data_IF_377507670290
#
_entry.id   IF_377507670290
#
_cell.length_a   1.000
_cell.length_b   1.000
_cell.length_c   1.000
_cell.angle_alpha   90.00
_cell.angle_beta   90.00
_cell.angle_gamma   90.00
#
_symmetry.space_group_name_H-M   'P 1'
#
loop_
_entity.id
_entity.type
_entity.pdbx_description
1 polymer ?
#
# COMPACT_ATOMS: atom_id res chain seq x y z
N UNK A 1 -5.07 3.96 0.00
CA UNK A 1 -4.19 3.67 0.90
C UNK A 1 -3.52 5.42 0.63
N UNK A 2 -3.36 6.03 -0.38
CA UNK A 2 -2.22 7.13 -0.55
C UNK A 2 -3.50 8.28 -0.40
N UNK A 3 -4.43 8.24 -0.64
CA UNK A 3 -5.17 9.36 -0.08
C UNK A 3 -5.82 9.48 1.43
N UNK A 4 -5.67 8.18 2.09
CA UNK A 4 -6.03 8.17 3.31
C UNK A 4 -4.88 8.79 3.88
N UNK A 5 -3.66 8.17 3.77
CA UNK A 5 -2.28 8.20 4.22
C UNK A 5 -2.07 9.87 3.88
N UNK A 6 -2.79 10.55 3.09
CA UNK A 6 -2.44 12.09 2.67
C UNK A 6 -3.42 12.81 4.19
N UNK A 7 -4.60 12.71 4.70
CA UNK A 7 -5.20 13.16 5.07
C UNK A 7 -5.09 12.83 6.83
N UNK A 8 -4.45 11.72 6.75
CA UNK A 8 -4.43 11.83 8.31
C UNK A 8 -2.63 11.40 8.93
N UNK A 9 -2.06 11.49 7.55
CA UNK A 9 -0.40 11.97 8.14
C UNK A 9 0.42 13.25 7.84
N UNK A 10 0.59 13.78 8.68
CA UNK A 10 2.12 15.27 8.53
C UNK A 10 2.51 15.26 7.37
N UNK A 11 2.74 16.26 6.26
CA UNK A 11 4.09 15.42 5.28
C UNK A 11 5.41 15.19 5.19
N UNK A 12 5.72 15.88 6.49
CA UNK A 12 7.26 15.57 6.90
C UNK A 12 6.80 13.99 7.26
N UNK A 13 6.12 13.13 7.85
CA UNK A 13 6.27 12.08 8.02
C UNK A 13 6.02 10.76 7.44
N UNK A 14 5.33 11.23 6.25
CA UNK A 14 4.73 10.85 5.61
C UNK A 14 5.52 9.73 4.02
N UNK A 15 6.57 9.77 4.40
CA UNK A 15 7.64 8.94 4.20
C UNK A 15 7.58 7.24 5.04
N UNK A 16 7.61 8.07 5.98
CA UNK A 16 7.88 7.12 7.17
C UNK A 16 7.46 5.84 7.44
N UNK A 17 5.93 6.35 7.48
CA UNK A 17 4.41 5.85 7.20
C UNK A 17 4.40 4.72 6.43
N UNK A 18 4.47 5.05 4.89
CA UNK A 18 4.28 4.64 3.72
C UNK A 18 5.66 3.75 4.02
N UNK A 19 6.70 3.53 4.20
CA UNK A 19 7.64 2.96 4.23
C UNK A 19 6.95 1.77 5.31
N UNK A 20 6.45 1.77 6.70
CA UNK A 20 5.83 0.78 7.35
C UNK A 20 4.68 -0.05 6.66
N UNK A 21 4.32 0.77 5.75
CA UNK A 21 3.24 0.04 5.31
C UNK A 21 3.54 -1.04 4.38
N UNK A 22 4.33 -0.40 3.58
CA UNK A 22 5.10 -1.45 2.42
C UNK A 22 6.05 -2.12 3.00
N UNK A 23 6.50 -2.07 3.87
CA UNK A 23 7.51 -3.23 5.04
C UNK A 23 5.94 -4.34 5.55
N UNK A 24 5.00 -4.05 6.00
CA UNK A 24 4.23 -4.71 6.45
C UNK A 24 3.72 -5.74 5.38
N UNK A 25 3.67 -5.17 4.21
CA UNK A 25 3.05 -6.07 2.86
C UNK A 25 3.98 -7.06 3.00
N UNK A 26 5.62 -6.90 2.20
CA UNK A 26 6.57 -7.24 2.32
C UNK A 26 6.45 -8.28 3.39
N UNK A 27 6.33 -7.84 4.71
CA UNK A 27 6.43 -9.16 5.59
C UNK A 27 5.30 -10.09 5.67
N UNK A 28 4.07 -9.60 5.20
CA UNK A 28 2.98 -10.16 5.37
C UNK A 28 3.10 -11.45 4.22
N UNK A 29 3.70 -11.54 3.18
CA UNK A 29 3.99 -11.77 1.79
C UNK A 29 4.93 -13.03 2.72
N UNK A 30 6.26 -12.81 3.10
CA UNK A 30 7.17 -13.56 3.99
C UNK A 30 6.51 -14.37 4.19
N UNK A 31 5.77 -14.11 5.53
CA UNK A 31 4.88 -15.59 6.32
C UNK A 31 3.70 -16.08 5.88
N UNK A 32 2.72 -15.52 4.29
CA UNK A 32 1.72 -16.45 4.30
C UNK A 32 1.85 -17.00 2.73
N UNK A 33 3.49 -17.26 2.28
CA UNK A 33 4.02 -17.81 1.42
C UNK A 33 4.63 -19.37 1.94
N UNK A 34 5.16 -19.23 3.13
CA UNK A 34 5.70 -20.70 3.88
C UNK A 34 4.06 -21.40 4.67
N UNK A 35 3.60 -20.39 4.85
CA UNK A 35 2.33 -20.48 6.11
C UNK A 35 1.28 -21.43 4.83
N UNK A 36 0.49 -20.94 3.86
CA UNK A 36 0.32 -21.11 2.42
C UNK A 36 1.25 -22.83 2.00
N UNK A 37 1.43 -22.87 2.00
CA UNK A 37 2.91 -23.85 1.40
C UNK A 37 2.24 -24.92 2.87
N UNK A 38 2.68 -25.15 3.81
CA UNK A 38 2.68 -25.87 4.91
C UNK A 38 1.17 -26.15 4.62
N UNK A 39 0.18 -25.43 5.17
CA UNK A 39 -1.07 -26.09 4.73
C UNK A 39 -1.55 -26.48 3.68
N UNK A 40 -1.15 -26.29 2.65
CA UNK A 40 -1.27 -27.49 1.34
C UNK A 40 -0.58 -28.52 1.52
N UNK A 41 -0.28 -29.05 2.07
CA UNK A 41 1.23 -30.26 2.68
C UNK A 41 -0.08 -31.02 3.36
N UNK A 42 -1.18 -30.69 4.03
CA UNK A 42 -2.08 -30.84 5.06
C UNK A 42 -3.16 -32.19 3.91
N UNK A 43 -3.51 -33.42 4.37
CA UNK A 43 -4.94 -33.64 3.57
C UNK A 43 -5.81 -32.56 3.75
N UNK A 44 -6.76 -32.47 2.62
CA UNK A 44 -7.40 -31.71 2.24
C UNK A 44 -6.82 -30.06 2.28
N UNK A 45 -5.47 -29.62 2.27
CA UNK A 45 -4.99 -28.55 2.50
C UNK A 45 -5.35 -27.65 1.58
N UNK A 46 -6.06 -27.62 0.43
CA UNK A 46 -6.27 -26.30 -0.64
C UNK A 46 -7.43 -25.81 0.17
N UNK A 47 -8.59 -26.12 -0.16
CA UNK A 47 -9.48 -25.60 0.45
C UNK A 47 -9.35 -24.80 1.85
N UNK A 48 -8.06 -25.60 2.77
CA UNK A 48 -8.35 -24.88 4.14
C UNK A 48 -7.39 -23.56 4.52
N UNK A 49 -6.68 -23.80 3.14
CA UNK A 49 -5.75 -22.39 3.13
C UNK A 49 -7.22 -21.00 2.76
N UNK A 50 -7.34 -21.46 1.93
CA UNK A 50 -8.97 -20.43 1.66
C UNK A 50 -9.33 -20.27 2.93
N UNK A 51 -9.83 -21.00 3.46
CA UNK A 51 -10.33 -20.51 4.48
C UNK A 51 -9.93 -19.83 6.00
N UNK A 52 -8.59 -20.32 6.35
CA UNK A 52 -8.03 -19.56 7.21
C UNK A 52 -7.41 -18.32 6.86
N UNK A 53 -7.00 -18.18 5.92
CA UNK A 53 -6.34 -16.58 5.30
C UNK A 53 -7.81 -15.57 4.92
N UNK A 54 -8.76 -16.70 4.41
CA UNK A 54 -10.21 -15.94 4.21
C UNK A 54 -10.87 -15.08 5.78
N UNK A 55 -10.88 -16.13 6.36
CA UNK A 55 -11.24 -15.72 8.31
C UNK A 55 -10.78 -14.97 8.79
N UNK A 56 -9.24 -15.09 8.67
CA UNK A 56 -8.26 -13.65 9.16
C UNK A 56 -8.60 -12.33 8.28
N UNK A 57 -8.74 -12.29 7.01
CA UNK A 57 -9.14 -11.40 6.62
C UNK A 57 -10.58 -10.74 6.71
N UNK A 58 -11.42 -11.50 7.05
CA UNK A 58 -12.82 -11.07 8.15
C UNK A 58 -12.53 -10.26 9.13
N UNK A 59 -11.62 -10.79 10.27
CA UNK A 59 -11.65 -10.76 11.45
C UNK A 59 -10.92 -9.35 11.66
N UNK A 60 -9.75 -9.16 10.58
CA UNK A 60 -9.05 -8.31 10.02
C UNK A 60 -10.28 -6.94 9.50
N UNK A 61 -10.90 -6.96 8.68
CA UNK A 61 -11.52 -6.37 8.13
C UNK A 61 -12.66 -5.63 9.27
N UNK A 62 -13.08 -7.03 10.13
CA UNK A 62 -13.98 -6.00 11.41
C UNK A 62 -13.01 -5.27 12.56
N UNK A 63 -11.91 -5.10 12.26
CA UNK A 63 -11.15 -4.54 13.49
C UNK A 63 -10.87 -3.32 12.65
N UNK A 64 -10.74 -3.49 11.54
CA UNK A 64 -10.39 -1.78 10.68
C UNK A 64 -11.37 -1.17 10.93
N UNK A 65 -12.43 -1.57 10.36
CA UNK A 65 -14.01 -0.95 10.93
C UNK A 65 -14.14 0.05 12.29
N UNK A 66 -13.65 -0.74 13.11
CA UNK A 66 -13.89 -0.37 14.41
C UNK A 66 -12.72 0.67 14.84
N UNK A 67 -11.26 0.57 14.03
CA UNK A 67 -10.06 1.40 14.25
C UNK A 67 -10.02 2.23 13.75
N UNK A 68 -10.60 2.51 12.21
CA UNK A 68 -10.08 3.34 11.23
C UNK A 68 -11.24 4.28 10.89
N UNK A 69 -11.32 5.39 11.46
CA UNK A 69 -11.94 6.34 10.38
C UNK A 69 -11.74 7.48 9.63
N UNK A 70 -12.68 7.45 8.38
CA UNK A 70 -12.12 8.43 7.58
C UNK A 70 -11.50 9.97 7.26
N UNK A 71 -12.21 10.18 8.57
CA UNK A 71 -12.11 11.54 8.75
C UNK A 71 -11.65 12.20 10.41
N UNK A 72 -10.20 12.84 10.72
CA UNK A 72 -10.16 13.09 12.08
C UNK A 72 -10.66 13.30 12.60
N UNK A 73 -12.17 14.42 11.92
CA UNK A 73 -13.45 15.02 13.31
C UNK A 73 -14.30 13.82 13.49
N UNK A 74 -14.40 12.78 12.48
CA UNK A 74 -14.91 11.76 13.32
C UNK A 74 -14.65 10.62 14.23
N UNK A 75 -13.30 10.84 14.63
CA UNK A 75 -12.75 9.70 15.47
C UNK A 75 -13.04 10.42 16.78
N UNK A 76 -13.74 9.82 17.79
CA UNK A 76 -14.41 10.19 18.91
C UNK A 76 -13.07 9.68 20.20
N UNK A 77 -11.51 9.48 19.57
CA UNK A 77 -10.95 9.14 20.65
C UNK A 77 -9.47 9.56 20.06
N UNK A 78 -9.56 10.71 19.28
CA UNK A 78 -8.61 11.69 19.11
C UNK A 78 -8.00 12.38 20.31
N UNK A 79 -6.81 12.52 20.67
CA UNK A 79 -6.17 13.81 21.54
C UNK A 79 -6.35 15.03 20.76
N UNK A 80 -7.00 15.90 21.49
CA UNK A 80 -7.40 17.35 21.20
C UNK A 80 -5.91 18.27 20.56
N UNK A 81 -5.02 17.66 21.09
CA UNK A 81 -3.33 18.19 20.87
C UNK A 81 -2.96 17.56 19.71
N UNK A 82 -3.06 16.30 19.27
CA UNK A 82 -2.71 15.95 18.17
C UNK A 82 -3.56 16.24 16.86
N UNK A 83 -5.52 16.34 16.79
CA UNK A 83 -6.23 17.08 16.48
C UNK A 83 -5.58 18.90 15.39
N UNK A 84 -5.10 19.03 16.64
CA UNK A 84 -4.58 20.78 16.62
C UNK A 84 -3.44 20.24 15.92
N UNK A 85 -2.19 19.54 15.77
CA UNK A 85 -1.14 19.53 14.84
C UNK A 85 -1.43 18.81 13.63
N UNK A 86 -2.27 18.35 13.33
CA UNK A 86 -2.66 17.79 11.99
C UNK A 86 -3.46 18.83 11.08
N UNK A 87 -4.21 19.43 11.87
CA UNK A 87 -4.77 20.94 11.37
C UNK A 87 -3.94 22.26 11.14
N UNK A 88 -2.87 21.88 11.74
CA UNK A 88 -2.15 22.94 11.67
C UNK A 88 -1.12 22.70 10.73
N UNK A 89 -0.97 21.29 10.64
CA UNK A 89 0.06 21.24 9.91
C UNK A 89 -0.16 20.52 8.39
N UNK A 90 -1.69 20.18 7.84
CA UNK A 90 -2.08 19.77 6.50
C UNK A 90 -2.53 20.81 6.17
N UNK A 91 -2.94 22.35 6.50
CA UNK A 91 -3.91 23.37 6.28
C UNK A 91 -5.50 23.57 6.32
N UNK A 92 -6.03 23.76 6.54
CA UNK A 92 -7.56 24.21 6.43
C UNK A 92 -7.60 23.24 5.28
N UNK A 93 -8.43 21.89 5.14
CA UNK A 93 -8.57 21.05 4.33
C UNK A 93 -10.14 21.72 4.11
N UNK A 94 -10.45 22.49 3.21
CA UNK A 94 -11.54 23.38 2.62
C UNK A 94 -12.48 22.32 1.89
N UNK A 95 -13.17 21.81 2.16
CA UNK A 95 -14.48 20.81 1.60
C UNK A 95 -14.95 22.16 0.46
N UNK A 96 -15.15 23.34 0.16
CA UNK A 96 -15.37 23.75 -0.60
C UNK A 96 -15.14 24.77 -1.86
N UNK A 97 -13.79 24.24 -2.68
CA UNK A 97 -13.42 24.09 -3.36
C UNK A 97 -13.98 22.94 -4.67
N UNK A 98 -14.93 22.97 -4.84
CA UNK A 98 -15.60 21.98 -5.83
C UNK A 98 -15.30 23.22 -7.37
N UNK A 99 -14.45 23.90 -7.72
CA UNK A 99 -14.43 24.43 -9.02
C UNK A 99 -12.89 24.86 -9.57
N UNK A 100 -12.43 23.80 -9.72
CA UNK A 100 -11.63 24.47 -10.90
C UNK A 100 -10.86 22.95 -11.61
N UNK A 101 -11.41 22.98 -12.74
CA UNK A 101 -11.05 21.75 -13.39
C UNK A 101 -9.68 21.17 -13.35
N UNK A 102 -9.68 20.18 -13.09
CA UNK A 102 -8.15 20.11 -12.38
C UNK A 102 -7.38 19.88 -14.02
N UNK A 103 -6.26 20.60 -13.92
CA UNK A 103 -5.74 21.03 -14.92
C UNK A 103 -4.65 20.06 -15.83
N UNK A 104 -5.51 18.90 -16.48
CA UNK A 104 -4.79 17.65 -17.51
C UNK A 104 -3.31 17.75 -18.40
N UNK A 105 -4.04 18.86 -18.87
CA UNK A 105 -3.10 19.50 -19.63
C UNK A 105 -1.74 19.73 -19.51
N UNK A 106 -1.49 21.00 -18.22
CA UNK A 106 -1.02 21.41 -17.02
C UNK A 106 0.17 19.88 -16.63
N UNK A 107 -0.76 19.39 -16.17
CA UNK A 107 0.00 18.10 -15.29
C UNK A 107 0.95 17.45 -16.46
N UNK A 108 0.14 16.81 -17.88
CA UNK A 108 0.93 16.20 -18.23
C UNK A 108 2.48 17.08 -19.28
N UNK A 109 2.54 18.21 -18.89
CA UNK A 109 3.34 18.79 -19.65
C UNK A 109 4.63 19.15 -18.56
N UNK A 110 4.29 18.95 -17.16
CA UNK A 110 5.13 18.50 -16.10
C UNK A 110 6.42 18.13 -16.33
N UNK A 111 7.67 18.26 -16.41
CA UNK A 111 9.22 17.32 -16.46
C UNK A 111 9.24 16.63 -15.25
N UNK A 112 8.57 16.71 -14.00
CA UNK A 112 8.36 15.62 -12.77
C UNK A 112 7.96 14.32 -13.51
N UNK A 113 6.31 14.85 -13.46
CA UNK A 113 5.53 13.69 -14.48
C UNK A 113 6.00 12.24 -15.13
N UNK A 114 6.70 13.33 -16.15
CA UNK A 114 7.73 12.33 -17.10
C UNK A 114 8.81 11.80 -16.99
N UNK A 115 9.32 12.56 -15.49
CA UNK A 115 10.67 11.64 -14.91
C UNK A 115 10.36 10.14 -14.14
N UNK A 116 8.80 10.73 -12.95
CA UNK A 116 8.43 9.63 -12.65
C UNK A 116 7.76 8.85 -13.46
N UNK A 117 7.42 8.27 -14.70
CA UNK A 117 6.84 7.72 -15.56
C UNK A 117 7.96 6.94 -16.40
N UNK A 118 8.88 7.60 -16.63
CA UNK A 118 10.07 7.17 -17.44
C UNK A 118 10.42 6.05 -16.04
N UNK A 119 10.96 6.67 -14.89
CA UNK A 119 12.08 5.76 -14.01
C UNK A 119 10.74 4.57 -13.43
N UNK A 120 9.06 4.56 -13.48
CA UNK A 120 8.04 3.29 -13.16
C UNK A 120 7.95 2.91 -14.48
N UNK A 121 8.27 2.69 -15.56
CA UNK A 121 8.57 2.38 -16.70
C UNK A 121 9.60 1.37 -16.43
N UNK A 122 11.20 1.53 -16.24
CA UNK A 122 11.96 1.22 -15.86
C UNK A 122 12.13 0.45 -15.12
N UNK A 123 11.63 1.03 -13.99
CA UNK A 123 11.61 -0.27 -13.06
C UNK A 123 10.65 -1.18 -13.04
N UNK A 124 9.43 -1.16 -14.13
CA UNK A 124 9.05 -2.17 -14.43
C UNK A 124 9.23 -3.39 -15.05
N UNK A 125 10.10 -2.78 -16.34
CA UNK A 125 10.67 -3.12 -17.59
C UNK A 125 12.05 -4.50 -16.78
N UNK A 126 12.79 -3.81 -16.01
CA UNK A 126 13.64 -4.51 -15.34
C UNK A 126 13.03 -5.46 -14.23
N UNK A 127 12.15 -5.46 -13.76
CA UNK A 127 11.39 -6.30 -12.87
C UNK A 127 11.08 -7.60 -13.89
N UNK A 128 10.76 -7.44 -14.26
CA UNK A 128 9.99 -8.27 -15.75
C UNK A 128 10.95 -9.29 -16.49
N UNK A 129 12.52 -8.13 -16.60
CA UNK A 129 13.24 -9.07 -17.37
C UNK A 129 13.95 -9.54 -16.15
N UNK A 130 14.08 -9.23 -14.74
CA UNK A 130 14.47 -10.34 -14.11
C UNK A 130 13.88 -11.47 -13.57
N UNK A 131 11.93 -11.14 -13.89
CA UNK A 131 11.26 -12.65 -13.59
C UNK A 131 11.52 -13.35 -14.74
N UNK A 132 11.67 -12.98 -16.12
CA UNK A 132 12.07 -14.19 -16.81
C UNK A 132 13.06 -14.58 -17.52
N UNK A 133 14.09 -13.79 -17.13
CA UNK A 133 15.53 -13.83 -17.42
C UNK A 133 16.32 -14.90 -16.22
N UNK A 134 16.00 -15.00 -14.97
CA UNK A 134 16.08 -15.50 -13.56
C UNK A 134 15.89 -17.12 -13.75
N UNK A 135 14.93 -17.40 -14.52
CA UNK A 135 14.59 -19.08 -14.63
C UNK A 135 15.21 -19.63 -15.85
N UNK A 136 15.28 -18.90 -16.64
CA UNK A 136 16.01 -19.40 -18.05
C UNK A 136 17.84 -19.52 -17.90
N UNK A 137 18.05 -18.31 -17.43
CA UNK A 137 19.42 -18.25 -16.70
C UNK A 137 20.14 -19.82 -16.19
N UNK A 138 18.96 -19.35 -14.95
CA UNK A 138 19.22 -21.10 -13.78
C UNK A 138 19.58 -22.25 -14.79
N UNK A 139 18.24 -22.18 -15.50
CA UNK A 139 17.87 -23.56 -16.31
C UNK A 139 19.06 -23.64 -17.08
N UNK A 140 19.62 -23.04 -17.91
CA UNK A 140 20.58 -22.75 -18.30
C UNK A 140 21.90 -23.19 -18.21
N UNK A 141 22.66 -22.58 -16.86
CA UNK A 141 23.72 -22.77 -16.27
C UNK A 141 23.91 -23.47 -15.66
N UNK A 142 22.77 -24.00 -14.77
CA UNK A 142 23.19 -25.45 -13.55
C UNK A 142 22.13 -26.52 -14.10
N UNK A 143 22.84 -27.15 -14.50
CA UNK A 143 22.19 -28.51 -14.74
C UNK A 143 22.48 -29.38 -13.51
N UNK A 144 21.82 -29.53 -12.43
CA UNK A 144 21.44 -30.12 -11.65
C UNK A 144 19.70 -30.84 -11.66
#
# INVERSE_FOLDING_TARGET
MHAMLARWIPPLERSTFAAYVYAGSNFGTIISLPLSGWLCSLENGWPLSFYIFGVAGIIWFIVWMFLVYDTPSTHPRINPQEKAFILASIGPQDEDDRSDSIPWCSMLKCVPLWAILVTQCGQSWAFYTQLTELPTYMAKISPF
#
